data_IF_585672301969
#
_entry.id   IF_585672301969
#
_cell.length_a   1.000
_cell.length_b   1.000
_cell.length_c   1.000
_cell.angle_alpha   90.00
_cell.angle_beta   90.00
_cell.angle_gamma   90.00
#
_symmetry.space_group_name_H-M   'P 1'
#
loop_
_entity.id
_entity.type
_entity.pdbx_description
1 polymer ?
#
# COMPACT_ATOMS: atom_id res chain seq x y z
N UNK A 1 -4.53 -26.69 -7.59
CA UNK A 1 -4.13 -25.16 -8.39
C UNK A 1 -4.84 -24.13 -7.70
N UNK A 2 -4.38 -23.21 -6.83
CA UNK A 2 -5.02 -22.69 -6.72
C UNK A 2 -5.54 -21.15 -7.99
N UNK A 3 -6.73 -21.01 -7.52
CA UNK A 3 -7.38 -19.67 -9.00
C UNK A 3 -8.11 -18.84 -7.70
N UNK A 4 -7.89 -17.89 -8.48
CA UNK A 4 -8.82 -16.44 -7.75
C UNK A 4 -10.16 -16.73 -8.20
N UNK A 5 -11.24 -16.16 -7.35
CA UNK A 5 -12.36 -15.91 -8.02
C UNK A 5 -12.72 -15.21 -8.95
N UNK A 6 -13.72 -15.09 -9.79
CA UNK A 6 -13.31 -14.06 -11.19
C UNK A 6 -12.02 -14.19 -11.88
N UNK A 7 -10.86 -15.09 -11.90
CA UNK A 7 -9.84 -14.29 -12.34
C UNK A 7 -9.57 -15.55 -13.39
N UNK A 8 -9.00 -15.48 -14.32
CA UNK A 8 -8.77 -16.49 -15.49
C UNK A 8 -7.24 -15.96 -16.32
N UNK A 9 -6.22 -16.65 -15.90
CA UNK A 9 -5.22 -16.75 -16.41
C UNK A 9 -5.03 -17.22 -17.72
N UNK A 10 -4.23 -16.07 -18.51
CA UNK A 10 -4.13 -16.04 -19.95
C UNK A 10 -4.99 -15.00 -20.66
N UNK A 11 -6.20 -15.51 -20.99
CA UNK A 11 -7.28 -14.97 -21.39
C UNK A 11 -8.31 -14.48 -20.26
N UNK A 12 -7.45 -13.25 -19.80
CA UNK A 12 -7.81 -12.73 -18.50
C UNK A 12 -9.29 -11.46 -18.20
N UNK A 13 -10.08 -12.29 -17.32
CA UNK A 13 -11.10 -11.74 -16.85
C UNK A 13 -10.90 -11.56 -15.28
N UNK A 14 -10.62 -9.72 -14.80
CA UNK A 14 -10.35 -9.77 -13.73
C UNK A 14 -11.41 -8.62 -13.17
N UNK A 15 -12.22 -8.67 -12.06
CA UNK A 15 -13.13 -8.24 -11.36
C UNK A 15 -12.77 -6.23 -11.07
N UNK A 16 -13.38 -5.92 -10.43
CA UNK A 16 -13.25 -4.62 -9.83
C UNK A 16 -12.75 -4.67 -8.64
N UNK A 17 -12.96 -5.73 -7.58
CA UNK A 17 -12.77 -5.91 -6.62
C UNK A 17 -10.69 -6.08 -7.15
N UNK A 18 -10.78 -7.32 -7.75
CA UNK A 18 -8.85 -7.88 -7.89
C UNK A 18 -8.51 -6.41 -8.76
N UNK A 19 -9.03 -5.53 -9.45
CA UNK A 19 -8.29 -4.65 -9.60
C UNK A 19 -8.08 -3.91 -8.90
N UNK A 20 -8.93 -3.47 -8.23
CA UNK A 20 -8.43 -2.92 -6.97
C UNK A 20 -7.32 -3.41 -5.65
N UNK A 21 -7.28 -4.00 -5.68
CA UNK A 21 -6.38 -4.95 -4.74
C UNK A 21 -5.30 -4.88 -5.56
N UNK A 22 -4.59 -5.17 -6.98
CA UNK A 22 -3.45 -4.77 -7.40
C UNK A 22 -3.06 -3.55 -7.92
N UNK A 23 -4.34 -2.49 -7.55
CA UNK A 23 -4.06 -0.93 -7.35
C UNK A 23 -3.50 -1.33 -5.69
N UNK A 24 -3.90 -1.15 -4.80
CA UNK A 24 -3.03 -1.22 -4.14
C UNK A 24 -1.50 -1.70 -3.72
N UNK A 25 -1.67 -2.71 -4.22
CA UNK A 25 -0.26 -3.24 -4.00
C UNK A 25 0.80 -2.50 -4.88
N UNK A 26 0.71 -2.31 -5.74
CA UNK A 26 1.26 -1.39 -6.82
C UNK A 26 1.80 -0.21 -6.29
N UNK A 27 0.61 0.88 -5.57
CA UNK A 27 1.14 1.63 -4.91
C UNK A 27 2.12 1.36 -3.65
N UNK A 28 2.07 0.65 -2.86
CA UNK A 28 2.91 0.58 -2.30
C UNK A 28 4.70 -0.47 -3.02
N UNK A 29 4.62 -0.76 -3.53
CA UNK A 29 5.47 -1.51 -4.41
C UNK A 29 6.80 -0.33 -4.51
N UNK A 30 6.36 0.96 -4.57
CA UNK A 30 7.25 1.60 -4.83
C UNK A 30 7.63 2.76 -3.58
N UNK A 31 8.76 2.60 -3.33
CA UNK A 31 9.80 3.62 -2.30
C UNK A 31 9.34 4.87 -1.90
N UNK A 32 9.30 5.82 -2.91
CA UNK A 32 9.06 6.90 -3.00
C UNK A 32 7.35 6.95 -2.76
N UNK A 33 6.26 6.07 -3.10
CA UNK A 33 4.75 6.05 -2.51
C UNK A 33 4.84 6.04 -1.48
N UNK A 34 5.77 5.11 -0.86
CA UNK A 34 5.65 4.60 0.75
C UNK A 34 5.91 6.11 1.60
N UNK A 35 7.13 6.42 1.30
CA UNK A 35 7.62 7.63 1.74
C UNK A 35 6.34 8.58 1.84
N UNK A 36 5.82 8.87 1.18
CA UNK A 36 4.78 9.40 0.66
C UNK A 36 3.43 9.29 1.66
N UNK A 37 3.26 8.04 1.54
CA UNK A 37 2.36 7.51 2.79
C UNK A 37 2.74 7.81 4.16
N UNK A 38 3.94 7.93 4.20
CA UNK A 38 4.81 7.90 5.59
C UNK A 38 4.16 9.53 5.88
N UNK A 39 4.52 10.40 4.94
CA UNK A 39 4.47 11.41 4.91
C UNK A 39 3.06 12.48 5.87
N UNK A 40 2.26 11.75 4.84
CA UNK A 40 0.88 11.95 5.10
C UNK A 40 0.45 11.14 6.67
N UNK A 41 0.85 10.31 6.49
CA UNK A 41 0.47 9.12 8.13
C UNK A 41 0.47 10.49 9.12
N UNK A 42 1.66 11.42 9.43
CA UNK A 42 1.84 12.59 9.91
C UNK A 42 0.40 13.65 10.49
N UNK A 43 -0.33 13.56 9.10
CA UNK A 43 -1.19 14.60 8.81
C UNK A 43 -0.92 14.75 7.36
N UNK A 44 -1.98 15.53 6.70
CA UNK A 44 -2.26 16.58 5.45
C UNK A 44 -1.62 17.53 5.18
N UNK A 45 -0.77 17.02 3.77
CA UNK A 45 -0.09 18.15 3.08
C UNK A 45 0.17 18.68 2.39
N UNK A 46 0.25 20.05 1.67
CA UNK A 46 -0.09 20.50 0.31
C UNK A 46 1.15 19.61 -0.42
N UNK A 47 0.73 19.49 -2.03
CA UNK A 47 1.56 18.94 -3.14
C UNK A 47 2.87 19.36 -3.12
N UNK A 48 3.07 20.51 -2.80
CA UNK A 48 3.83 21.43 -2.69
C UNK A 48 4.97 21.06 -1.72
N UNK A 49 4.54 21.26 -0.63
CA UNK A 49 5.39 20.48 0.28
C UNK A 49 5.84 18.98 0.85
N UNK A 50 5.01 18.34 0.34
CA UNK A 50 4.99 16.88 -0.24
C UNK A 50 6.44 16.68 -0.69
N UNK A 51 6.16 17.48 -2.35
CA UNK A 51 7.57 17.64 -3.16
C UNK A 51 8.67 18.47 -2.77
N UNK A 52 8.96 19.01 -1.64
CA UNK A 52 10.20 19.42 -1.03
C UNK A 52 11.06 18.50 -0.46
N UNK A 53 10.01 16.86 0.02
CA UNK A 53 11.14 15.95 0.82
C UNK A 53 11.45 15.10 -0.10
N UNK A 54 11.72 15.23 -1.54
CA UNK A 54 12.18 14.75 -2.89
C UNK A 54 13.29 15.32 -3.52
N UNK A 55 13.96 14.60 -4.29
CA UNK A 55 15.25 15.18 -5.12
C UNK A 55 14.49 14.67 -6.57
N UNK A 56 13.43 15.20 -6.90
CA UNK A 56 12.55 14.33 -7.94
C UNK A 56 11.63 15.64 -8.71
N UNK A 57 11.23 15.96 -9.81
CA UNK A 57 10.43 16.88 -10.63
C UNK A 57 9.44 17.06 -9.60
N UNK A 58 8.47 18.04 -9.88
CA UNK A 58 6.91 18.22 -9.66
C UNK A 58 6.11 17.20 -10.23
N UNK A 59 6.24 17.20 -11.59
CA UNK A 59 5.55 16.26 -12.35
C UNK A 59 5.97 14.33 -11.84
N UNK A 60 7.00 14.69 -11.28
CA UNK A 60 7.20 12.94 -11.13
C UNK A 60 6.60 12.69 -9.70
N UNK A 61 6.60 13.80 -9.04
CA UNK A 61 5.70 13.27 -7.65
C UNK A 61 4.06 13.55 -7.97
N UNK A 62 3.71 14.52 -9.01
CA UNK A 62 2.33 14.44 -9.37
C UNK A 62 2.01 12.97 -9.47
N UNK A 63 2.87 12.52 -10.79
CA UNK A 63 2.99 11.05 -10.68
C UNK A 63 2.59 10.11 -9.84
N UNK A 64 3.52 10.26 -8.97
CA UNK A 64 3.31 9.44 -7.77
C UNK A 64 1.81 9.60 -6.79
N UNK A 65 1.35 10.83 -6.84
CA UNK A 65 0.33 11.46 -6.23
C UNK A 65 -0.70 10.14 -7.03
N UNK A 66 -0.83 10.42 -8.16
CA UNK A 66 -1.61 10.04 -8.91
C UNK A 66 -2.23 8.80 -8.88
N UNK A 67 -1.10 7.81 -8.88
CA UNK A 67 -0.67 6.47 -8.65
C UNK A 67 -1.51 5.93 -6.82
N UNK A 68 -0.93 6.64 -6.57
CA UNK A 68 -1.80 6.92 -4.50
C UNK A 68 -3.18 6.73 -4.69
N UNK A 69 -3.60 8.02 -5.51
CA UNK A 69 -4.68 8.23 -5.47
C UNK A 69 -5.69 7.06 -6.30
N UNK A 70 -5.45 6.16 -7.21
CA UNK A 70 -6.11 5.72 -8.00
C UNK A 70 -6.47 4.34 -7.45
N UNK A 71 -5.18 3.97 -6.35
CA UNK A 71 -5.57 3.08 -4.95
C UNK A 71 -6.24 3.51 -3.92
N UNK A 72 -6.88 4.58 -4.03
CA UNK A 72 -7.71 5.53 -3.19
C UNK A 72 -6.69 5.16 -1.69
N UNK A 73 -5.76 5.35 -1.92
CA UNK A 73 -5.07 5.76 -0.58
C UNK A 73 -4.74 7.72 -0.15
N UNK A 74 -4.95 8.05 -1.22
CA UNK A 74 -4.63 9.45 -0.99
C UNK A 74 -5.93 10.23 -1.39
N UNK A 75 -6.57 11.16 -0.81
CA UNK A 75 -7.73 11.78 -1.08
C UNK A 75 -6.98 13.85 -1.22
N UNK A 76 -7.22 13.91 -2.58
CA UNK A 76 -6.88 15.39 -2.87
C UNK A 76 -8.23 16.68 -2.26
N UNK A 77 -7.77 17.88 -2.00
CA UNK A 77 -8.51 18.68 -2.09
C UNK A 77 -8.11 20.07 -2.95
N UNK A 78 -9.25 21.22 -3.02
CA UNK A 78 -8.28 22.24 -3.44
C UNK A 78 -8.87 23.38 -2.29
N UNK A 79 -8.21 23.78 -1.89
CA UNK A 79 -7.75 25.32 -0.75
C UNK A 79 -7.31 26.41 -1.17
N UNK A 80 -8.28 26.84 -2.02
CA UNK A 80 -7.49 28.11 -2.94
C UNK A 80 -7.22 27.66 -3.81
N UNK A 81 -5.37 28.40 -3.67
CA UNK A 81 -4.94 27.74 -5.36
C UNK A 81 -3.80 26.60 -4.74
N UNK A 82 -4.20 26.07 -2.92
CA UNK A 82 -3.69 25.27 -3.19
C UNK A 82 -3.92 23.60 -3.06
N UNK A 83 -3.67 23.01 -3.39
CA UNK A 83 -4.23 21.15 -3.40
C UNK A 83 -3.51 20.23 -2.26
N UNK A 84 -4.47 19.94 -1.32
CA UNK A 84 -4.03 19.31 0.34
C UNK A 84 -4.28 17.87 0.06
N UNK A 85 -3.21 17.41 0.54
CA UNK A 85 -3.28 15.50 0.02
C UNK A 85 -3.68 15.41 1.61
N UNK A 86 -4.67 14.11 1.58
CA UNK A 86 -4.52 13.43 3.08
C UNK A 86 -4.32 11.81 2.98
N UNK A 87 -4.16 11.48 3.85
CA UNK A 87 -3.97 9.55 4.26
C UNK A 87 -5.68 8.90 3.95
N UNK A 88 -5.84 7.91 3.29
CA UNK A 88 -6.97 7.31 3.49
C UNK A 88 -6.38 5.96 3.81
N UNK A 89 -6.18 5.43 4.67
CA UNK A 89 -5.69 3.84 4.96
C UNK A 89 -6.43 2.88 4.76
N UNK A 90 -7.85 3.19 4.83
CA UNK A 90 -8.84 2.24 4.45
C UNK A 90 -7.98 1.07 3.56
N UNK A 91 -7.61 1.37 2.24
CA UNK A 91 -7.56 0.25 1.83
C UNK A 91 -6.08 -0.69 2.14
N UNK A 92 -5.27 -0.49 2.65
CA UNK A 92 -4.20 -0.97 3.75
C UNK A 92 -4.96 -1.98 4.22
N UNK A 93 -6.20 -1.81 4.16
CA UNK A 93 -6.42 -3.46 4.82
C UNK A 93 -6.32 -4.84 4.13
N UNK A 94 -6.47 -4.41 3.14
CA UNK A 94 -6.28 -5.42 1.35
C UNK A 94 -4.87 -6.14 1.90
N UNK A 95 -3.84 -5.41 2.26
CA UNK A 95 -2.58 -5.83 2.52
C UNK A 95 -2.50 -6.76 3.90
N UNK A 96 -2.69 -6.19 5.07
CA UNK A 96 -3.18 -6.72 6.00
C UNK A 96 -4.02 -7.95 6.10
N UNK A 97 -5.12 -8.09 5.72
CA UNK A 97 -5.97 -9.04 5.13
C UNK A 97 -4.50 -10.48 4.47
N UNK A 98 -4.28 -10.00 3.40
CA UNK A 98 -2.71 -10.88 2.56
C UNK A 98 -2.30 -11.13 3.78
N UNK A 99 -1.70 -10.47 4.51
CA UNK A 99 -0.61 -10.95 5.24
C UNK A 99 -0.98 -11.85 6.55
N UNK A 100 -1.92 -11.56 6.93
CA UNK A 100 -2.74 -13.01 7.85
C UNK A 100 -2.92 -14.29 7.87
N UNK A 101 -2.96 -14.54 6.30
CA UNK A 101 -3.02 -15.69 5.47
C UNK A 101 -1.58 -16.28 6.25
N UNK A 102 -0.71 -15.62 6.08
CA UNK A 102 0.38 -15.94 6.41
C UNK A 102 1.19 -16.58 8.37
N UNK A 103 0.40 -15.37 9.14
CA UNK A 103 0.76 -15.15 10.23
C UNK A 103 0.90 -16.79 10.93
N UNK A 104 0.06 -17.44 10.66
CA UNK A 104 -0.16 -19.25 10.85
C UNK A 104 1.49 -19.74 10.62
N UNK A 105 1.79 -19.60 9.67
CA UNK A 105 3.04 -20.16 9.36
C UNK A 105 4.54 -19.41 10.45
N UNK A 106 4.47 -17.90 10.24
CA UNK A 106 5.13 -17.56 11.24
C UNK A 106 4.82 -17.87 12.88
N UNK A 107 3.62 -17.89 13.21
CA UNK A 107 3.70 -18.68 14.65
C UNK A 107 4.34 -19.63 14.63
N UNK A 108 4.01 -21.18 13.87
CA UNK A 108 4.38 -21.93 13.87
C UNK A 108 6.06 -22.04 14.05
N UNK A 109 6.29 -21.39 13.24
CA UNK A 109 7.90 -21.40 13.42
C UNK A 109 8.70 -20.67 14.52
N UNK A 110 8.00 -19.76 15.23
CA UNK A 110 7.95 -19.37 16.38
C UNK A 110 8.18 -20.17 17.27
N UNK A 111 7.39 -20.65 17.30
CA UNK A 111 6.89 -21.72 18.56
C UNK A 111 7.83 -23.06 18.56
N UNK A 112 7.95 -23.36 17.53
CA UNK A 112 9.17 -24.64 17.43
C UNK A 112 10.33 -23.81 17.27
N UNK A 113 10.96 -22.64 17.55
CA UNK A 113 11.95 -22.15 17.68
C UNK A 113 11.92 -22.24 19.36
N UNK A 114 11.05 -21.59 20.27
CA UNK A 114 10.70 -21.62 21.06
C UNK A 114 11.08 -22.90 22.03
N UNK A 115 10.27 -23.96 21.28
CA UNK A 115 10.07 -25.44 21.96
C UNK A 115 11.90 -25.56 22.20
N UNK A 116 12.37 -25.61 20.73
CA UNK A 116 13.89 -26.21 20.51
C UNK A 116 14.59 -25.68 21.50
N UNK A 117 14.65 -24.01 21.51
CA UNK A 117 15.37 -23.33 22.66
C UNK A 117 15.38 -24.07 23.74
N UNK A 118 13.62 -24.27 24.79
CA UNK A 118 13.66 -24.55 25.72
C UNK A 118 13.82 -26.14 26.23
N UNK A 119 13.90 -27.08 25.17
CA UNK A 119 14.42 -28.59 25.58
C UNK A 119 16.11 -28.48 25.51
N UNK A 120 16.68 -27.37 24.82
CA UNK A 120 18.25 -27.29 25.33
C UNK A 120 18.70 -26.68 26.71
N UNK A 121 17.63 -26.45 27.22
CA UNK A 121 18.28 -25.63 28.44
C UNK A 121 18.07 -26.96 29.56
#
# INVERSE_FOLDING_TARGET
MWKPSGYIIGNRMVTNKTRQHDAVFRAIADPTRREILTILRGGQETVGHIAENFRMSRPAISKHLRLLHSAGLVVTRKRGTARICSLNAKPLRLVDDWIRDYETIWNESLQSLKKYIEEKQ
#
